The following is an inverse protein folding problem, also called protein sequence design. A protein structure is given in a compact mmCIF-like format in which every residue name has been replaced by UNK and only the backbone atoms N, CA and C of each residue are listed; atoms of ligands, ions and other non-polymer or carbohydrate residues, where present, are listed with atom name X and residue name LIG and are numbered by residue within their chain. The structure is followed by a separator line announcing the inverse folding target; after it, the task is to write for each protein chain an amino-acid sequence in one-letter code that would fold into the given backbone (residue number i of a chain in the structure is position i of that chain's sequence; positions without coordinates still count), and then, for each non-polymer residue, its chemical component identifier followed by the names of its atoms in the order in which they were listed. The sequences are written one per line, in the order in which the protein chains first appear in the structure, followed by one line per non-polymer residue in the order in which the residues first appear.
data_IF_742121367050
#
_entry.id   IF_742121367050
#
_cell.length_a   1.000
_cell.length_b   1.000
_cell.length_c   1.000
_cell.angle_alpha   90.00
_cell.angle_beta   90.00
_cell.angle_gamma   90.00
#
_symmetry.space_group_name_H-M   'P 1'
#
loop_
_entity.id
_entity.type
_entity.pdbx_description
1 polymer ?
#
# COMPACT_ATOMS: atom_id res chain seq x y z
N UNK A 1 -23.30 -26.94 -6.17
CA UNK A 1 -21.80 -26.51 -6.37
C UNK A 1 -21.90 -25.68 -6.67
N UNK A 2 -21.24 -24.60 -6.40
CA UNK A 2 -20.94 -23.11 -6.54
C UNK A 2 -19.39 -23.44 -7.12
N UNK A 3 -19.42 -22.70 -7.94
CA UNK A 3 -18.10 -22.78 -8.92
C UNK A 3 -17.58 -21.64 -8.53
N UNK A 4 -16.38 -21.24 -7.84
CA UNK A 4 -15.71 -20.42 -7.24
C UNK A 4 -15.36 -19.91 -8.37
N UNK A 5 -15.23 -18.64 -8.99
CA UNK A 5 -13.94 -17.99 -10.07
C UNK A 5 -12.73 -17.61 -9.20
N UNK A 6 -12.24 -18.42 -9.15
CA UNK A 6 -10.54 -17.63 -8.94
C UNK A 6 -10.34 -16.98 -9.99
N UNK A 7 -10.33 -15.51 -9.79
CA UNK A 7 -9.80 -14.67 -10.72
C UNK A 7 -8.14 -15.13 -11.28
N UNK A 8 -7.72 -14.55 -11.78
CA UNK A 8 -6.14 -14.35 -12.33
C UNK A 8 -5.24 -14.76 -10.95
N UNK A 9 -4.41 -15.38 -10.62
CA UNK A 9 -3.40 -15.64 -9.38
C UNK A 9 -2.32 -13.65 -9.78
N UNK A 10 -2.12 -13.17 -8.95
CA UNK A 10 -1.70 -12.02 -8.64
C UNK A 10 -0.16 -12.51 -8.41
N UNK A 11 0.77 -12.62 -9.64
CA UNK A 11 2.12 -12.89 -9.74
C UNK A 11 2.89 -11.52 -8.40
N UNK A 12 3.37 -12.15 -7.48
CA UNK A 12 3.56 -11.50 -6.59
C UNK A 12 5.40 -11.54 -6.41
N UNK A 13 6.04 -11.54 -7.31
CA UNK A 13 7.39 -11.92 -7.79
C UNK A 13 7.92 -10.52 -7.23
N UNK A 14 8.78 -10.29 -6.37
CA UNK A 14 9.72 -9.35 -5.81
C UNK A 14 10.59 -8.35 -7.13
N UNK A 15 10.19 -7.07 -7.63
CA UNK A 15 10.69 -6.29 -8.72
C UNK A 15 12.02 -5.66 -8.32
N UNK A 16 13.23 -5.67 -8.76
CA UNK A 16 14.16 -4.87 -8.80
C UNK A 16 13.91 -3.50 -9.10
N UNK A 17 14.31 -2.74 -8.17
CA UNK A 17 14.00 -1.20 -8.59
C UNK A 17 15.67 -0.60 -8.11
N UNK A 18 16.05 -0.07 -8.91
CA UNK A 18 17.69 1.13 -9.35
C UNK A 18 16.98 2.59 -8.53
N UNK A 19 17.44 2.88 -7.48
CA UNK A 19 17.34 4.47 -6.98
C UNK A 19 18.39 5.06 -6.64
N UNK A 20 18.20 6.32 -7.81
CA UNK A 20 19.00 7.38 -7.28
C UNK A 20 18.82 8.84 -6.31
N UNK A 21 19.40 8.59 -5.20
CA UNK A 21 19.02 9.91 -4.43
C UNK A 21 19.92 10.79 -3.82
N UNK A 22 19.33 12.12 -4.00
CA UNK A 22 20.21 12.85 -3.55
C UNK A 22 20.76 13.01 -2.54
N UNK A 23 22.51 13.57 -2.68
CA UNK A 23 23.52 13.00 -1.63
C UNK A 23 22.67 13.86 -0.16
N UNK A 24 22.34 15.12 0.22
CA UNK A 24 21.34 15.38 1.71
C UNK A 24 20.08 14.55 1.77
N UNK A 25 19.53 13.63 1.07
CA UNK A 25 18.51 12.33 1.63
C UNK A 25 18.81 11.30 2.09
N UNK A 26 20.10 10.76 1.45
CA UNK A 26 20.47 9.44 1.80
C UNK A 26 21.35 9.98 3.28
N UNK A 27 21.87 11.22 3.43
CA UNK A 27 22.12 11.60 4.16
C UNK A 27 21.66 11.11 6.20
N UNK A 28 20.05 12.09 5.64
CA UNK A 28 19.21 12.20 6.37
C UNK A 28 18.11 10.69 7.20
N UNK A 29 18.07 9.76 5.71
CA UNK A 29 17.94 8.28 5.91
C UNK A 29 18.81 7.71 7.00
N UNK A 30 20.15 7.70 6.14
CA UNK A 30 21.24 7.60 7.70
C UNK A 30 21.27 7.63 8.99
N UNK A 31 20.98 8.84 9.21
CA UNK A 31 20.70 9.61 10.50
C UNK A 31 19.01 9.00 10.84
N UNK A 32 17.96 8.99 10.49
CA UNK A 32 17.03 8.77 10.44
C UNK A 32 16.69 7.03 11.02
N UNK A 33 17.60 5.91 10.29
CA UNK A 33 17.96 5.03 10.78
C UNK A 33 18.56 4.34 11.86
N UNK A 34 19.85 5.37 12.12
CA UNK A 34 20.59 4.74 13.69
C UNK A 34 19.16 5.53 15.06
N UNK A 35 18.52 6.95 14.82
CA UNK A 35 17.87 7.13 15.20
C UNK A 35 16.86 5.95 16.02
N UNK A 36 15.92 5.49 14.79
CA UNK A 36 15.18 4.07 15.22
C UNK A 36 15.86 2.96 15.62
N UNK A 37 16.78 2.75 15.48
CA UNK A 37 17.17 1.57 16.11
C UNK A 37 17.83 2.27 17.74
N UNK A 38 17.78 3.48 17.86
CA UNK A 38 18.10 3.68 19.75
C UNK A 38 16.83 2.94 20.20
N UNK A 39 15.66 3.20 19.55
CA UNK A 39 14.43 3.32 19.73
C UNK A 39 14.07 1.92 19.79
N UNK A 40 14.46 1.11 19.05
CA UNK A 40 13.93 -0.67 18.93
C UNK A 40 15.36 -1.54 19.45
N UNK A 41 15.32 -1.38 21.00
CA UNK A 41 16.34 -2.87 21.27
C UNK A 41 16.43 -3.75 20.77
N UNK A 42 17.04 -4.38 20.00
CA UNK A 42 17.36 -5.83 19.71
C UNK A 42 17.26 -6.07 17.86
N UNK A 43 17.23 -5.01 17.05
CA UNK A 43 17.22 -5.44 15.76
C UNK A 43 18.92 -4.82 15.09
N UNK A 44 19.23 -5.45 14.54
CA UNK A 44 20.53 -4.70 13.66
C UNK A 44 20.38 -3.96 13.33
N UNK A 45 22.02 -3.41 12.76
CA UNK A 45 22.00 -1.61 12.14
C UNK A 45 20.77 -1.70 11.01
N UNK A 46 19.90 -1.50 10.58
CA UNK A 46 19.13 -1.18 9.17
C UNK A 46 19.59 -0.37 8.50
N UNK A 47 20.87 -1.37 7.76
CA UNK A 47 21.13 -0.50 5.65
C UNK A 47 19.90 0.46 5.88
N UNK A 48 20.06 1.72 5.87
CA UNK A 48 18.89 2.87 4.99
C UNK A 48 18.00 2.51 4.05
N UNK A 49 18.62 1.77 2.93
CA UNK A 49 18.20 1.16 2.36
C UNK A 49 16.95 0.61 2.26
N UNK A 50 17.19 -0.53 3.72
CA UNK A 50 15.75 -1.67 3.48
C UNK A 50 14.84 -1.10 4.79
N UNK A 51 14.75 0.54 4.78
CA UNK A 51 13.89 1.20 5.47
C UNK A 51 12.72 2.09 4.35
N UNK A 52 13.36 2.04 3.18
CA UNK A 52 12.70 2.78 2.16
C UNK A 52 11.49 1.69 1.47
N UNK A 53 11.29 0.78 1.44
CA UNK A 53 10.66 -0.16 1.35
C UNK A 53 8.92 -0.09 2.03
N UNK A 54 9.43 -0.44 3.53
CA UNK A 54 8.74 0.01 4.38
C UNK A 54 8.23 0.59 4.40
N UNK A 55 8.55 2.47 4.10
CA UNK A 55 8.05 3.56 4.52
C UNK A 55 7.06 3.66 3.02
N UNK A 56 7.59 3.29 1.65
CA UNK A 56 7.09 3.26 0.42
C UNK A 56 5.64 2.92 1.03
N UNK A 57 5.63 1.41 1.54
CA UNK A 57 4.48 0.62 1.97
C UNK A 57 3.18 1.28 2.56
N UNK A 58 4.27 2.12 3.97
CA UNK A 58 3.03 2.88 4.70
C UNK A 58 2.68 3.84 3.99
N UNK A 59 2.99 4.59 3.67
CA UNK A 59 3.14 5.76 2.61
C UNK A 59 1.77 5.55 2.13
N UNK A 60 2.29 4.37 0.78
CA UNK A 60 0.53 3.84 -0.28
C UNK A 60 -0.25 3.66 0.66
N UNK A 61 -0.26 2.77 1.78
CA UNK A 61 -1.63 2.14 2.54
C UNK A 61 -2.17 3.20 2.94
N UNK A 62 -1.68 4.23 3.42
CA UNK A 62 -2.18 5.48 4.50
C UNK A 62 -2.47 6.79 3.52
N UNK A 63 -2.51 6.70 1.85
CA UNK A 63 -2.75 7.64 1.23
C UNK A 63 -4.28 7.93 0.72
N UNK A 64 -5.12 8.33 1.28
CA UNK A 64 -6.15 8.50 1.17
C UNK A 64 -7.08 8.70 -0.28
N UNK A 65 -5.86 9.87 -0.62
CA UNK A 65 -5.87 10.59 -2.00
C UNK A 65 -5.92 9.29 -3.41
N UNK A 66 -5.35 8.24 -3.08
CA UNK A 66 -4.42 7.61 -3.81
C UNK A 66 -5.44 6.43 -3.74
N UNK A 67 -6.08 5.73 -2.54
CA UNK A 67 -7.41 5.24 -1.98
C UNK A 67 -8.35 5.01 -2.71
N UNK A 68 -9.28 6.64 -3.08
CA UNK A 68 -10.43 7.45 -3.96
C UNK A 68 -9.90 6.71 -5.12
N UNK A 69 -8.76 7.36 -5.81
CA UNK A 69 -8.78 6.98 -7.15
C UNK A 69 -8.33 5.68 -8.00
N UNK A 70 -7.95 4.71 -6.49
CA UNK A 70 -7.58 3.37 -7.07
C UNK A 70 -9.26 2.83 -6.99
N UNK A 71 -9.77 3.13 -5.95
CA UNK A 71 -11.21 2.32 -6.21
C UNK A 71 -12.04 2.84 -7.49
N UNK A 72 -11.89 4.31 -7.86
CA UNK A 72 -12.87 4.64 -9.29
C UNK A 72 -11.62 4.10 -10.36
N UNK A 73 -10.81 3.72 -10.42
CA UNK A 73 -10.09 2.78 -11.81
C UNK A 73 -10.26 1.38 -11.64
N UNK A 74 -10.19 0.75 -10.53
CA UNK A 74 -10.48 -0.88 -10.56
C UNK A 74 -12.47 -1.23 -10.37
N UNK A 75 -12.53 0.15 -10.73
CA UNK A 75 -14.13 -0.03 -10.72
C UNK A 75 -15.02 -1.05 -9.87
N UNK A 76 -14.69 -0.44 -8.29
CA UNK A 76 -14.95 -0.80 -7.25
C UNK A 76 -15.96 -0.07 -7.23
N UNK A 77 -16.95 0.77 -7.82
CA UNK A 77 -17.81 1.17 -7.86
C UNK A 77 -19.31 0.17 -6.59
N UNK A 78 -18.66 0.72 -5.19
CA UNK A 78 -19.97 -0.11 -4.45
C UNK A 78 -21.23 0.76 -5.06
N UNK A 79 -21.65 -0.11 -5.55
CA UNK A 79 -23.02 0.04 -6.16
C UNK A 79 -23.96 -0.19 -4.80
N UNK A 80 -23.83 0.79 -4.01
CA UNK A 80 -25.22 1.27 -3.41
C UNK A 80 -26.14 0.33 -4.33
N UNK A 81 -27.07 -0.71 -3.43
CA UNK A 81 -28.03 -1.36 -4.16
C UNK A 81 -29.58 -0.27 -3.88
N UNK A 82 -29.42 0.61 -4.24
CA UNK A 82 -31.12 1.21 -3.93
C UNK A 82 -32.12 0.14 -4.53
N UNK A 83 -32.53 -1.03 -3.46
CA UNK A 83 -33.44 -1.61 -3.91
C UNK A 83 -34.60 -1.08 -4.11
N UNK A 84 -35.64 -1.70 -4.94
CA UNK A 84 -36.98 -0.48 -6.02
C UNK A 84 -37.74 -0.52 -4.91
N UNK A 85 -38.18 0.44 -4.32
CA UNK A 85 -39.67 0.65 -3.65
C UNK A 85 -40.74 0.10 -5.28
N UNK A 86 -41.06 -1.39 -4.49
CA UNK A 86 -42.42 -1.58 -5.07
C UNK A 86 -43.73 -1.07 -4.90
N UNK A 87 -44.32 -0.08 -5.80
CA UNK A 87 -45.20 0.22 -5.49
C UNK A 87 -46.43 -0.45 -5.09
N UNK A 88 -47.10 -0.70 -4.19
CA UNK A 88 -48.27 -1.84 -3.68
C UNK A 88 -49.30 -1.07 -3.30
N UNK A 89 -49.90 -0.51 -4.35
CA UNK A 89 -51.46 0.43 -3.98
C UNK A 89 -52.10 -0.41 -4.89
N UNK A 90 -52.98 -1.33 -4.15
CA UNK A 90 -54.30 -1.88 -4.86
C UNK A 90 -55.45 -1.23 -3.64
#
# INVERSE_FOLDING_TARGET
MTKLKLGPLVDDKPVKVSIELPGPLYRDLVAYAELLHRQQQGQSSADPAKLIVPMLQRFITTDRGFAKQKRAVLGFSGASSQTPKIDESR
#
